data_IF_697917610481
#
_entry.id   IF_697917610481
#
_cell.length_a   1.000
_cell.length_b   1.000
_cell.length_c   1.000
_cell.angle_alpha   90.00
_cell.angle_beta   90.00
_cell.angle_gamma   90.00
#
_symmetry.space_group_name_H-M   'P 1'
#
loop_
_entity.id
_entity.type
_entity.pdbx_description
1 polymer ?
#
# COMPACT_ATOMS: atom_id res chain seq x y z
N UNK A 1 -34.45 32.90 54.80
CA UNK A 1 -34.32 31.55 53.94
C UNK A 1 -34.46 30.37 53.97
N UNK A 2 -35.80 29.79 53.61
CA UNK A 2 -36.51 28.65 54.12
C UNK A 2 -35.16 27.66 53.90
N UNK A 3 -34.60 26.67 55.38
CA UNK A 3 -33.62 25.62 54.92
C UNK A 3 -33.77 24.82 53.51
N UNK A 4 -35.00 24.29 53.60
CA UNK A 4 -35.79 23.62 52.36
C UNK A 4 -35.43 24.08 50.78
N UNK A 5 -35.53 25.28 50.83
CA UNK A 5 -35.52 26.21 49.45
C UNK A 5 -33.84 26.03 49.15
N UNK A 6 -33.06 26.15 50.33
CA UNK A 6 -31.46 26.32 50.23
C UNK A 6 -31.19 25.07 49.53
N UNK A 7 -31.17 23.81 50.30
CA UNK A 7 -31.06 22.80 50.00
C UNK A 7 -31.60 22.45 48.19
N UNK A 8 -32.53 22.96 48.00
CA UNK A 8 -32.77 22.53 46.39
C UNK A 8 -32.60 23.53 45.54
N UNK A 9 -32.09 24.62 45.89
CA UNK A 9 -30.59 25.11 45.34
C UNK A 9 -29.49 24.83 44.85
N UNK A 10 -29.20 24.51 46.06
CA UNK A 10 -27.59 23.77 45.80
C UNK A 10 -27.50 22.36 45.26
N UNK A 11 -28.80 21.80 45.48
CA UNK A 11 -28.78 20.57 44.61
C UNK A 11 -29.22 20.73 42.97
N UNK A 12 -29.59 21.21 42.80
CA UNK A 12 -30.05 21.92 41.30
C UNK A 12 -28.61 22.05 40.51
N UNK A 13 -28.03 23.35 41.88
CA UNK A 13 -26.97 23.70 40.90
C UNK A 13 -25.88 22.70 40.77
N UNK A 14 -25.26 21.75 41.69
CA UNK A 14 -24.75 20.80 41.53
C UNK A 14 -25.05 19.72 40.53
N UNK A 15 -25.93 19.92 40.32
CA UNK A 15 -26.85 18.81 39.14
C UNK A 15 -26.35 19.28 37.81
N UNK A 16 -26.85 20.65 37.36
CA UNK A 16 -26.57 21.22 36.16
C UNK A 16 -24.59 21.38 36.10
N UNK A 17 -23.86 21.30 37.39
CA UNK A 17 -22.76 21.52 37.08
C UNK A 17 -22.14 20.13 36.65
N UNK A 18 -22.64 19.20 37.05
CA UNK A 18 -22.06 17.65 36.90
C UNK A 18 -23.26 17.89 34.98
N UNK A 19 -24.18 18.08 34.67
CA UNK A 19 -24.32 18.03 33.45
C UNK A 19 -23.49 19.27 32.29
N UNK A 20 -22.55 19.85 32.98
CA UNK A 20 -22.29 20.82 32.05
C UNK A 20 -20.70 19.76 31.98
N UNK A 21 -20.31 19.49 33.43
CA UNK A 21 -19.08 18.55 33.24
C UNK A 21 -19.35 17.15 32.04
N UNK A 22 -20.49 16.63 32.36
CA UNK A 22 -20.48 15.51 31.34
C UNK A 22 -20.62 15.69 29.80
N UNK A 23 -21.41 16.96 29.71
CA UNK A 23 -21.15 17.63 28.26
C UNK A 23 -19.93 18.25 27.68
N UNK A 24 -19.36 18.55 28.73
CA UNK A 24 -17.77 19.13 28.55
C UNK A 24 -17.05 17.48 28.24
N UNK A 25 -17.38 16.92 28.77
CA UNK A 25 -16.18 15.43 28.86
C UNK A 25 -16.91 14.47 27.84
N UNK A 26 -17.85 14.40 27.44
CA UNK A 26 -18.67 14.08 25.88
C UNK A 26 -18.05 14.61 24.74
N UNK A 27 -18.12 15.90 24.46
CA UNK A 27 -17.57 16.84 23.60
C UNK A 27 -15.97 17.03 23.11
N UNK A 28 -15.35 17.08 24.80
CA UNK A 28 -13.98 17.02 24.60
C UNK A 28 -13.17 15.69 24.16
N UNK A 29 -14.00 15.03 25.16
CA UNK A 29 -12.99 13.40 24.46
C UNK A 29 -14.35 12.31 23.78
N UNK A 30 -15.12 12.65 23.39
CA UNK A 30 -15.51 12.07 21.91
C UNK A 30 -15.19 12.85 20.16
N UNK A 31 -14.12 13.82 20.41
CA UNK A 31 -13.40 14.67 19.31
C UNK A 31 -12.54 13.81 19.32
N UNK A 32 -12.41 12.49 19.94
CA UNK A 32 -11.54 11.47 19.65
C UNK A 32 -12.09 10.47 19.43
N UNK A 33 -13.02 10.25 18.00
CA UNK A 33 -13.39 9.08 17.56
C UNK A 33 -12.25 8.52 16.97
N UNK A 34 -12.41 7.60 17.80
CA UNK A 34 -11.70 6.19 17.13
C UNK A 34 -11.44 6.04 15.70
N UNK A 35 -10.11 6.62 15.35
CA UNK A 35 -10.16 5.64 13.58
C UNK A 35 -10.21 4.48 13.24
N UNK A 36 -11.02 4.31 12.16
CA UNK A 36 -11.00 2.64 12.61
C UNK A 36 -9.94 2.29 11.25
N UNK A 37 -9.19 1.80 12.14
CA UNK A 37 -8.48 0.45 11.19
C UNK A 37 -8.31 -0.72 11.24
N UNK A 38 -8.47 -1.67 10.29
CA UNK A 38 -9.18 -2.68 9.95
C UNK A 38 -8.50 -3.33 9.19
N UNK A 39 -8.44 -5.23 9.36
CA UNK A 39 -8.17 -5.56 7.94
C UNK A 39 -9.42 -5.78 8.05
N UNK A 40 -9.59 -5.72 6.50
CA UNK A 40 -10.39 -5.76 5.53
C UNK A 40 -10.73 -7.18 4.84
N UNK A 41 -10.16 -7.66 4.10
CA UNK A 41 -9.92 -9.01 3.73
C UNK A 41 -8.75 -10.04 3.75
N UNK A 42 -8.90 -11.03 4.25
CA UNK A 42 -6.73 -11.67 4.38
C UNK A 42 -7.43 -13.02 3.95
N UNK A 43 -6.58 -13.52 3.50
CA UNK A 43 -6.32 -14.99 3.05
C UNK A 43 -4.75 -15.59 3.10
N UNK A 44 -4.17 -16.65 3.38
CA UNK A 44 -3.22 -16.93 3.11
C UNK A 44 -2.25 -17.02 4.34
N UNK A 45 -1.26 -16.43 4.29
CA UNK A 45 0.05 -16.26 5.62
C UNK A 45 0.42 -14.90 5.65
N UNK A 46 0.16 -14.34 6.45
CA UNK A 46 0.40 -12.70 7.28
C UNK A 46 0.49 -12.50 8.66
N UNK A 47 1.22 -11.82 8.94
CA UNK A 47 1.42 -11.10 10.40
C UNK A 47 0.74 -10.04 10.61
N UNK A 48 0.42 -9.67 11.88
CA UNK A 48 0.59 -8.47 12.57
C UNK A 48 1.74 -8.56 14.20
N UNK A 49 2.17 -7.36 13.77
CA UNK A 49 3.45 -7.27 15.33
C UNK A 49 2.72 -6.03 15.97
N UNK A 50 2.26 -6.23 16.72
CA UNK A 50 1.84 -5.10 17.90
C UNK A 50 2.67 -4.79 19.12
N UNK A 51 3.24 -3.55 19.75
CA UNK A 51 3.84 -3.45 20.46
C UNK A 51 3.65 -4.75 21.87
N UNK A 52 4.49 -4.61 22.48
CA UNK A 52 3.72 -5.34 23.90
C UNK A 52 3.24 -6.62 23.80
N UNK A 53 2.26 -7.10 22.78
CA UNK A 53 1.75 -8.27 22.30
C UNK A 53 2.61 -9.32 21.59
N UNK A 54 3.21 -8.91 20.82
CA UNK A 54 4.03 -9.55 19.38
C UNK A 54 3.51 -10.06 18.22
N UNK A 55 3.29 -11.47 17.80
CA UNK A 55 3.21 -11.44 16.48
C UNK A 55 1.30 -11.88 16.98
N UNK A 56 0.34 -11.25 15.66
CA UNK A 56 -0.56 -12.11 15.77
C UNK A 56 -1.02 -12.34 14.68
N UNK A 57 -1.63 -13.91 14.68
CA UNK A 57 -2.27 -13.81 12.94
C UNK A 57 -3.85 -12.95 12.70
N UNK A 58 -3.71 -12.54 11.64
CA UNK A 58 -4.56 -11.01 11.23
C UNK A 58 -6.18 -12.56 10.83
N UNK A 59 -7.41 -11.43 11.13
CA UNK A 59 -8.58 -12.17 10.15
C UNK A 59 -9.19 -11.10 9.95
N UNK A 60 -10.21 -11.26 9.10
CA UNK A 60 -11.12 -10.36 8.78
C UNK A 60 -11.94 -9.58 10.03
N UNK A 61 -11.97 -8.41 9.64
CA UNK A 61 -12.27 -7.31 10.71
C UNK A 61 -11.48 -6.63 12.05
N UNK A 62 -10.40 -7.90 12.11
CA UNK A 62 -9.92 -7.28 13.09
C UNK A 62 -9.23 -5.92 13.15
N UNK A 63 -9.06 -5.46 14.15
CA UNK A 63 -8.94 -3.76 14.46
C UNK A 63 -7.28 -3.51 14.58
N UNK A 64 -6.78 -2.78 14.15
CA UNK A 64 -5.08 -2.72 14.03
C UNK A 64 -5.10 -1.45 14.94
N UNK A 65 -3.94 -1.48 15.28
CA UNK A 65 -3.93 -0.16 16.64
C UNK A 65 -2.74 0.78 15.37
N UNK A 66 -2.23 2.00 15.79
CA UNK A 66 -1.64 2.76 15.66
C UNK A 66 -0.04 2.18 15.64
N UNK A 67 1.05 1.65 14.68
CA UNK A 67 1.93 1.45 15.00
C UNK A 67 1.91 0.03 14.80
N UNK A 68 1.32 -0.69 14.71
CA UNK A 68 1.08 -2.02 13.86
C UNK A 68 1.84 -2.37 13.09
N UNK A 69 2.81 -3.40 13.01
CA UNK A 69 3.23 -3.83 11.50
C UNK A 69 2.54 -4.91 11.08
N UNK A 70 2.77 -4.50 9.36
CA UNK A 70 1.37 -5.62 9.07
C UNK A 70 2.75 -6.32 8.15
N UNK A 71 2.89 -7.57 7.68
CA UNK A 71 3.64 -8.26 7.09
C UNK A 71 2.19 -9.44 6.14
N UNK A 72 2.95 -9.05 5.14
CA UNK A 72 2.27 -10.45 3.87
C UNK A 72 3.17 -11.51 3.60
N UNK A 73 3.58 -12.97 3.61
CA UNK A 73 4.34 -13.30 3.21
C UNK A 73 3.33 -14.25 1.92
N UNK A 74 2.36 -14.26 1.53
CA UNK A 74 1.42 -14.92 0.45
C UNK A 74 0.02 -14.45 0.57
N UNK A 75 -0.52 -15.01 -0.42
CA UNK A 75 -1.65 -14.32 -0.62
C UNK A 75 -2.75 -13.11 -0.60
N UNK A 76 -3.35 -12.73 0.10
CA UNK A 76 -4.22 -11.32 -0.19
C UNK A 76 -4.56 -10.80 1.73
N UNK A 77 -4.24 -9.53 1.17
CA UNK A 77 -4.24 -8.68 2.44
C UNK A 77 -4.62 -7.58 2.10
N UNK A 78 -5.57 -6.97 2.67
CA UNK A 78 -6.48 -5.53 2.67
C UNK A 78 -6.71 -5.05 3.57
N UNK A 79 -6.13 -3.73 4.06
CA UNK A 79 -6.53 -2.91 5.07
C UNK A 79 -7.60 -1.71 4.68
N UNK A 80 -8.46 -1.51 5.44
CA UNK A 80 -9.37 -0.37 5.43
C UNK A 80 -8.75 0.79 6.41
N UNK A 81 -8.47 2.33 6.31
CA UNK A 81 -8.99 2.89 6.97
C UNK A 81 -9.68 3.92 6.70
N UNK A 82 -10.41 4.81 7.90
CA UNK A 82 -11.35 5.52 8.06
C UNK A 82 -12.60 5.01 6.57
N UNK A 83 -13.14 3.93 6.67
CA UNK A 83 -14.04 3.41 5.70
C UNK A 83 -14.06 3.75 4.29
N UNK A 84 -12.96 4.56 3.65
CA UNK A 84 -12.97 5.20 2.83
C UNK A 84 -11.35 5.13 2.05
N UNK A 85 -10.80 4.31 2.55
CA UNK A 85 -9.29 3.99 2.22
C UNK A 85 -8.16 2.40 2.17
N UNK A 86 -8.43 2.12 1.28
CA UNK A 86 -7.86 0.97 1.30
C UNK A 86 -6.50 0.21 0.58
N UNK A 87 -6.01 -0.23 1.30
CA UNK A 87 -4.72 -0.52 1.00
C UNK A 87 -4.20 -1.87 1.17
N UNK A 88 -4.24 -2.35 -0.69
CA UNK A 88 -4.04 -3.75 -0.91
C UNK A 88 -2.65 -4.29 -0.87
N UNK A 89 -2.15 -4.85 0.04
CA UNK A 89 -0.77 -5.60 -0.27
C UNK A 89 -0.68 -6.65 -1.16
N UNK A 90 0.48 -6.97 -1.86
CA UNK A 90 1.21 -7.76 -2.48
C UNK A 90 2.15 -8.57 -1.96
N UNK A 91 2.13 -9.73 -2.26
CA UNK A 91 2.98 -10.68 -1.38
C UNK A 91 4.61 -10.34 -1.00
N UNK A 92 4.85 -10.28 0.11
CA UNK A 92 6.21 -10.02 0.35
C UNK A 92 6.74 -8.62 0.98
N UNK A 93 5.13 -7.83 1.03
CA UNK A 93 5.29 -6.79 1.74
C UNK A 93 5.35 -6.54 3.14
N UNK A 94 6.08 -5.53 4.10
CA UNK A 94 6.04 -5.12 4.58
C UNK A 94 5.94 -3.79 5.49
N UNK A 95 4.97 -3.43 6.04
CA UNK A 95 4.41 -2.35 6.29
C UNK A 95 4.20 -1.55 7.99
N UNK A 96 4.69 -0.29 8.49
CA UNK A 96 3.94 0.01 9.58
C UNK A 96 2.95 0.98 9.02
N UNK A 97 1.46 1.10 9.96
CA UNK A 97 0.49 1.81 9.93
C UNK A 97 0.31 2.55 10.96
N UNK A 98 0.10 4.26 10.77
CA UNK A 98 0.20 4.90 11.63
C UNK A 98 -0.52 5.69 11.14
N UNK A 99 -1.56 6.12 12.65
CA UNK A 99 -3.30 7.06 12.04
C UNK A 99 -3.06 7.96 13.36
N UNK A 100 -3.36 8.80 13.09
CA UNK A 100 -3.67 9.66 14.12
C UNK A 100 -5.02 10.41 13.51
N UNK A 101 -4.97 11.95 14.93
CA UNK A 101 -6.11 12.66 14.73
C UNK A 101 -7.65 12.33 14.34
N UNK A 102 -8.42 12.54 14.10
CA UNK A 102 -9.96 12.67 14.30
C UNK A 102 -10.51 12.23 13.08
N UNK A 103 -11.86 11.85 13.13
CA UNK A 103 -12.69 11.45 11.60
C UNK A 103 -12.61 12.98 10.29
N UNK A 104 -12.83 14.20 11.23
CA UNK A 104 -12.91 15.21 10.73
C UNK A 104 -11.47 15.40 10.08
N UNK A 105 -10.22 15.32 10.78
CA UNK A 105 -8.58 15.92 10.00
C UNK A 105 -7.94 14.64 10.65
N UNK A 106 -7.93 13.51 9.73
CA UNK A 106 -7.65 12.58 9.77
C UNK A 106 -6.35 12.40 9.23
N UNK A 107 -4.78 11.80 9.72
CA UNK A 107 -3.63 11.85 8.95
C UNK A 107 -3.39 9.96 9.48
N UNK A 108 -2.97 10.00 8.24
CA UNK A 108 -2.85 8.51 7.60
C UNK A 108 -1.37 8.51 7.22
N UNK A 109 -0.63 7.47 7.68
CA UNK A 109 1.07 7.69 7.29
C UNK A 109 1.28 5.69 7.51
N UNK A 110 1.47 5.21 5.95
CA UNK A 110 2.18 4.36 5.61
C UNK A 110 3.35 4.04 5.53
N UNK A 111 4.49 3.34 6.46
CA UNK A 111 5.80 3.18 6.45
C UNK A 111 6.22 2.01 5.73
N UNK A 112 5.94 1.93 4.22
CA UNK A 112 5.90 1.06 3.51
C UNK A 112 8.12 0.25 3.37
N UNK A 113 8.14 -0.49 4.13
CA UNK A 113 9.62 -0.94 4.33
C UNK A 113 9.97 -2.27 3.02
N UNK A 114 9.09 -2.68 2.61
CA UNK A 114 9.42 -3.51 1.78
C UNK A 114 8.34 -4.07 0.91
N UNK A 115 8.23 -4.68 -0.55
CA UNK A 115 7.37 -5.26 -1.52
C UNK A 115 6.52 -4.09 -1.89
N UNK A 116 5.05 -4.24 -2.50
CA UNK A 116 4.12 -3.35 -2.89
C UNK A 116 3.14 -3.33 -1.93
N UNK A 117 2.14 -1.87 -2.18
CA UNK A 117 0.68 -1.59 -1.82
C UNK A 117 0.43 -0.91 -3.48
N UNK A 118 -1.16 -1.42 -3.47
CA UNK A 118 -1.85 -0.49 -3.91
C UNK A 118 -3.07 0.13 -3.24
N UNK A 119 -2.71 1.97 -3.28
CA UNK A 119 -3.77 2.41 -2.06
C UNK A 119 -5.22 3.21 -2.71
N UNK A 120 -6.28 2.51 -2.44
CA UNK A 120 -7.57 3.23 -3.34
C UNK A 120 -8.36 3.91 -2.25
N UNK A 121 -7.97 5.30 -2.42
CA UNK A 121 -8.67 6.29 -1.79
C UNK A 121 -9.86 6.78 -2.63
N UNK A 122 -11.33 6.34 -1.91
CA UNK A 122 -12.48 6.58 -3.00
C UNK A 122 -12.89 7.84 -2.39
N UNK A 123 -12.17 8.91 -1.68
CA UNK A 123 -13.00 10.21 -1.13
C UNK A 123 -11.97 11.07 -1.46
N UNK A 124 -12.27 12.13 -1.71
CA UNK A 124 -11.15 13.33 -1.44
C UNK A 124 -10.81 13.40 -0.03
N UNK A 125 -9.62 13.80 0.69
CA UNK A 125 -9.57 14.20 2.12
C UNK A 125 -10.23 15.31 2.66
N UNK A 126 -10.89 15.56 3.46
CA UNK A 126 -10.83 16.51 4.26
C UNK A 126 -10.32 17.74 4.08
N UNK A 127 -10.45 19.13 4.93
CA UNK A 127 -9.36 19.93 4.83
C UNK A 127 -8.64 19.48 5.85
N UNK A 128 -7.37 19.82 6.18
CA UNK A 128 -6.95 19.45 7.69
C UNK A 128 -6.25 17.69 7.53
N UNK A 129 -6.94 16.84 6.96
CA UNK A 129 -6.32 15.79 6.69
C UNK A 129 -5.41 15.27 5.40
N UNK A 130 -4.41 14.45 6.21
CA UNK A 130 -3.43 13.81 5.02
C UNK A 130 -3.31 12.66 4.86
N UNK A 131 -2.92 12.00 4.00
CA UNK A 131 -2.57 10.50 3.94
C UNK A 131 -0.84 10.59 3.24
N UNK A 132 -0.23 10.03 3.66
CA UNK A 132 1.23 9.89 3.18
C UNK A 132 1.64 8.27 2.94
N UNK A 133 2.48 8.13 2.09
CA UNK A 133 2.94 6.66 2.25
C UNK A 133 4.61 7.15 2.06
N UNK A 134 5.68 6.46 3.02
CA UNK A 134 6.71 6.66 3.16
C UNK A 134 7.74 5.48 2.59
N UNK A 135 8.68 6.17 1.90
CA UNK A 135 9.67 4.35 1.77
C UNK A 135 10.66 4.89 2.07
N UNK A 136 11.86 3.80 1.89
CA UNK A 136 13.36 4.50 2.65
C UNK A 136 13.92 5.53 1.83
N UNK A 137 13.53 5.41 0.55
CA UNK A 137 14.04 6.74 -0.09
C UNK A 137 13.17 7.93 -0.94
N UNK A 138 11.60 8.09 -0.28
CA UNK A 138 10.79 8.63 -0.54
C UNK A 138 9.69 8.95 0.48
N UNK A 139 9.22 10.03 0.15
CA UNK A 139 7.72 10.32 1.00
C UNK A 139 6.89 11.32 -0.09
N UNK A 140 5.67 10.41 -0.18
CA UNK A 140 4.70 10.79 -0.78
C UNK A 140 3.29 11.02 -0.22
N UNK A 141 2.92 12.10 -0.86
CA UNK A 141 1.34 12.97 -0.22
C UNK A 141 0.61 12.68 -1.38
N UNK A 142 -0.85 12.38 -0.75
CA UNK A 142 -1.82 12.65 -1.56
C UNK A 142 -3.38 12.96 -1.41
N UNK A 143 -4.19 13.28 -2.46
CA UNK A 143 -5.22 13.95 -2.44
C UNK A 143 -6.59 13.18 -3.09
N UNK A 144 -7.06 11.71 -2.85
CA UNK A 144 -7.59 10.53 -3.43
C UNK A 144 -7.43 10.53 -4.46
N UNK A 145 -6.97 9.44 -4.58
CA UNK A 145 -6.30 8.85 -5.58
C UNK A 145 -5.94 7.02 -5.99
N UNK A 146 -6.20 6.79 -7.06
CA UNK A 146 -5.58 4.86 -7.04
C UNK A 146 -3.38 5.23 -7.02
N UNK A 147 -3.24 4.73 -6.69
CA UNK A 147 -1.71 4.63 -7.33
C UNK A 147 -1.27 3.25 -6.25
N UNK A 148 0.17 2.70 -7.51
CA UNK A 148 0.47 1.67 -6.23
C UNK A 148 2.05 2.51 -6.04
N UNK A 149 2.61 1.81 -4.64
CA UNK A 149 4.10 2.19 -4.34
C UNK A 149 4.83 0.41 -4.34
N UNK A 150 5.74 0.44 -4.95
CA UNK A 150 6.67 -0.26 -4.75
C UNK A 150 8.20 -0.44 -4.58
N UNK A 151 8.69 -0.99 -3.21
CA UNK A 151 10.14 -0.68 -2.66
C UNK A 151 10.74 -2.02 -2.64
N UNK A 152 11.84 -2.47 -3.50
CA UNK A 152 12.42 -3.49 -4.27
C UNK A 152 14.08 -2.84 -3.77
N UNK A 153 14.99 -3.84 -3.93
CA UNK A 153 16.44 -3.88 -3.82
C UNK A 153 16.93 -4.87 -4.75
N UNK A 154 18.22 -4.28 -5.76
CA UNK A 154 18.52 -4.83 -7.23
C UNK A 154 20.25 -4.74 -6.75
N UNK A 155 20.96 -5.38 -6.64
CA UNK A 155 22.18 -5.31 -6.50
C UNK A 155 22.50 -4.52 -5.54
N UNK A 156 22.04 -4.14 -4.30
CA UNK A 156 22.13 -3.42 -3.33
C UNK A 156 21.52 -1.97 -3.33
N UNK A 157 21.18 -1.98 -4.35
CA UNK A 157 20.07 -0.09 -4.42
C UNK A 157 19.43 -0.79 -4.24
N UNK A 158 18.55 0.69 -3.47
CA UNK A 158 16.79 0.23 -3.07
C UNK A 158 16.40 1.15 -3.98
N UNK A 159 15.21 0.75 -4.74
CA UNK A 159 14.41 1.25 -5.50
C UNK A 159 12.74 1.43 -5.43
N UNK A 160 12.39 2.76 -5.22
CA UNK A 160 10.92 2.75 -4.78
C UNK A 160 10.02 3.39 -6.23
N UNK A 161 8.83 2.60 -6.87
CA UNK A 161 8.33 2.86 -8.26
C UNK A 161 6.85 3.40 -7.76
N UNK A 162 6.53 4.12 -8.18
CA UNK A 162 5.31 4.92 -8.32
C UNK A 162 4.93 4.97 -9.23
N UNK A 163 3.45 4.47 -8.98
CA UNK A 163 2.65 4.42 -10.60
C UNK A 163 1.57 5.01 -9.93
N UNK A 164 0.55 6.41 -10.89
CA UNK A 164 -0.48 7.06 -10.62
C UNK A 164 -1.48 6.34 -11.56
N UNK A 165 -2.32 5.66 -11.38
CA UNK A 165 -4.02 5.13 -12.40
C UNK A 165 -5.23 6.24 -12.13
N UNK A 166 -4.70 6.76 -11.27
CA UNK A 166 -5.62 8.11 -11.00
C UNK A 166 -5.48 9.65 -9.95
N UNK A 167 -5.85 10.46 -10.35
CA UNK A 167 -5.62 11.64 -9.67
C UNK A 167 -4.08 12.21 -9.81
N UNK A 168 -3.39 12.22 -8.74
CA UNK A 168 -1.97 12.49 -8.71
C UNK A 168 -1.44 12.26 -7.44
N UNK A 169 0.00 11.66 -7.48
CA UNK A 169 0.74 11.98 -6.42
C UNK A 169 2.29 13.12 -6.80
N UNK A 170 2.21 13.51 -5.40
CA UNK A 170 3.34 14.65 -4.83
C UNK A 170 4.53 13.58 -3.99
N UNK A 171 5.57 13.60 -4.60
CA UNK A 171 6.62 12.66 -4.42
C UNK A 171 8.01 14.08 -4.14
N UNK A 172 8.74 13.93 -2.09
CA UNK A 172 9.65 14.07 -2.21
C UNK A 172 10.78 13.11 -2.16
N UNK A 173 11.99 13.27 -2.80
CA UNK A 173 13.10 12.36 -2.10
C UNK A 173 13.51 12.11 -0.71
N UNK A 174 14.14 11.26 -0.10
CA UNK A 174 14.95 11.16 1.15
C UNK A 174 15.89 10.99 1.17
N UNK A 175 16.66 11.78 1.52
CA UNK A 175 18.11 11.30 1.74
C UNK A 175 18.66 10.48 2.55
N UNK A 176 20.12 10.04 1.96
CA UNK A 176 20.12 9.00 3.30
C UNK A 176 20.75 9.36 4.48
N UNK A 177 21.16 10.81 4.92
CA UNK A 177 21.27 11.07 6.16
C UNK A 177 19.93 11.40 6.59
N UNK A 178 18.65 11.15 6.13
CA UNK A 178 17.41 11.11 6.50
C UNK A 178 16.77 12.80 6.40
N UNK A 179 17.08 13.66 5.50
CA UNK A 179 16.54 14.69 5.01
C UNK A 179 15.70 14.40 3.84
N UNK A 180 14.41 15.49 3.81
CA UNK A 180 13.26 15.38 2.54
C UNK A 180 14.41 16.89 1.84
N UNK A 181 13.83 16.38 0.44
CA UNK A 181 13.66 16.87 -0.50
C UNK A 181 13.26 18.42 -0.43
N UNK A 182 14.06 19.60 -0.87
CA UNK A 182 13.02 20.78 -1.19
C UNK A 182 12.05 20.32 -2.06
N UNK A 183 12.80 20.03 -2.88
CA UNK A 183 12.12 19.64 -4.58
C UNK A 183 10.67 18.57 -4.44
N UNK A 184 9.44 19.13 -5.10
CA UNK A 184 8.74 18.26 -4.63
C UNK A 184 8.42 17.62 -6.80
N UNK A 185 8.48 16.55 -6.83
CA UNK A 185 7.62 15.95 -8.15
C UNK A 185 6.27 15.54 -7.95
N UNK A 186 5.38 15.98 -9.25
CA UNK A 186 3.81 15.73 -9.11
C UNK A 186 3.92 14.41 -10.22
N UNK A 187 3.71 13.43 -9.92
CA UNK A 187 3.28 12.36 -10.80
C UNK A 187 1.70 12.04 -11.01
N UNK A 188 1.25 12.28 -12.34
CA UNK A 188 -0.18 12.58 -12.55
C UNK A 188 -0.66 11.27 -13.39
N UNK A 189 -1.71 11.26 -13.51
CA UNK A 189 -2.71 9.79 -13.58
C UNK A 189 -1.72 9.22 -15.20
N UNK A 190 -2.03 8.18 -15.13
CA UNK A 190 -1.34 7.30 -16.02
C UNK A 190 0.14 7.24 -16.21
N UNK A 191 1.10 7.94 -14.94
CA UNK A 191 2.40 8.39 -15.13
C UNK A 191 2.89 7.08 -14.04
N UNK A 192 4.08 7.06 -14.34
CA UNK A 192 5.13 5.99 -13.46
C UNK A 192 6.50 6.79 -13.37
N UNK A 193 7.31 7.00 -11.89
CA UNK A 193 8.28 6.78 -11.53
C UNK A 193 9.07 6.48 -10.60
N UNK A 194 10.29 6.10 -11.04
CA UNK A 194 11.35 5.48 -10.92
C UNK A 194 12.30 6.13 -9.82
N UNK A 195 12.37 5.95 -8.28
CA UNK A 195 13.17 6.89 -7.20
C UNK A 195 14.47 5.65 -7.06
N UNK A 196 15.53 6.31 -6.68
CA UNK A 196 17.05 5.84 -6.23
C UNK A 196 17.35 6.36 -5.91
N UNK A 197 18.62 5.87 -4.92
CA UNK A 197 19.78 6.28 -4.10
C UNK A 197 20.99 5.39 -4.73
N UNK A 198 21.86 6.10 -5.72
CA UNK A 198 22.87 5.14 -6.07
C UNK A 198 24.33 6.04 -5.45
N UNK A 199 25.60 5.14 -4.74
CA UNK A 199 26.80 5.62 -4.38
C UNK A 199 27.47 6.45 -5.08
N UNK A 200 27.11 6.74 -6.54
CA UNK A 200 27.88 7.14 -7.73
C UNK A 200 27.34 8.22 -8.33
N UNK A 201 26.08 8.33 -7.84
CA UNK A 201 24.93 9.25 -8.90
C UNK A 201 24.35 10.06 -7.43
N UNK A 202 24.50 11.52 -7.82
CA UNK A 202 23.03 12.22 -6.77
C UNK A 202 21.76 11.68 -7.28
N UNK A 203 21.26 11.46 -5.96
CA UNK A 203 19.69 10.97 -6.01
C UNK A 203 18.66 11.33 -6.63
N UNK A 204 18.74 10.43 -7.45
CA UNK A 204 17.45 10.29 -8.65
C UNK A 204 16.25 9.78 -8.74
N UNK A 205 15.12 10.77 -9.50
CA UNK A 205 13.76 10.49 -9.57
C UNK A 205 14.08 10.50 -11.08
N UNK A 206 13.35 9.03 -11.41
CA UNK A 206 13.44 9.42 -13.66
C UNK A 206 12.44 10.29 -13.38
N UNK A 207 12.54 10.85 -15.09
CA UNK A 207 11.50 11.28 -15.67
C UNK A 207 9.91 10.04 -15.72
N UNK A 208 8.82 11.09 -15.29
CA UNK A 208 7.90 10.33 -15.46
C UNK A 208 7.66 9.57 -16.95
N UNK A 209 7.22 7.80 -16.68
CA UNK A 209 7.20 7.62 -18.06
C UNK A 209 5.74 7.28 -18.44
N UNK A 210 5.22 6.30 -19.17
CA UNK A 210 3.81 5.88 -18.80
C UNK A 210 3.89 4.27 -18.80
N UNK A 211 2.75 4.29 -18.27
CA UNK A 211 2.39 3.02 -17.11
C UNK A 211 2.68 1.61 -17.86
N UNK A 212 3.77 0.97 -17.76
CA UNK A 212 3.65 -0.99 -18.33
C UNK A 212 2.55 -1.46 -17.30
N UNK A 213 1.15 -1.43 -18.07
CA UNK A 213 0.08 -2.46 -17.13
C UNK A 213 0.31 -3.66 -17.30
N UNK A 214 1.34 -4.35 -18.73
CA UNK A 214 1.67 -5.90 -18.73
C UNK A 214 2.77 -6.16 -17.50
N UNK A 215 3.34 -5.30 -16.58
CA UNK A 215 4.12 -5.44 -15.29
C UNK A 215 3.31 -5.83 -13.90
N UNK A 216 2.20 -5.43 -14.22
CA UNK A 216 1.45 -5.23 -12.96
C UNK A 216 0.66 -6.49 -12.59
N UNK A 217 0.95 -6.87 -10.94
CA UNK A 217 -0.33 -8.41 -10.65
C UNK A 217 -1.69 -8.11 -11.14
N UNK A 218 -1.93 -9.70 -11.43
CA UNK A 218 -3.47 -9.55 -11.54
C UNK A 218 -4.24 -9.25 -11.01
N UNK A 219 -3.90 -8.78 -9.15
CA UNK A 219 -4.72 -8.56 -8.07
C UNK A 219 -4.51 -6.97 -8.57
N UNK A 220 -3.90 -6.67 -9.06
CA UNK A 220 -3.83 -4.93 -9.47
C UNK A 220 -4.93 -4.95 -10.42
N UNK A 221 -4.53 -5.08 -11.64
CA UNK A 221 -5.61 -5.50 -12.57
C UNK A 221 -6.74 -5.42 -12.69
N UNK A 222 -7.30 -6.11 -11.69
CA UNK A 222 -8.42 -6.88 -11.21
C UNK A 222 -9.46 -5.52 -10.14
N UNK A 223 -8.22 -4.78 -9.40
CA UNK A 223 -8.52 -3.90 -8.78
C UNK A 223 -9.02 -2.51 -9.71
N UNK A 224 -8.27 -2.08 -10.47
CA UNK A 224 -7.72 -1.52 -11.82
C UNK A 224 -9.73 -1.38 -12.58
N UNK A 225 -10.26 -2.54 -13.33
CA UNK A 225 -11.58 -3.38 -13.64
C UNK A 225 -12.35 -2.75 -13.07
N UNK A 226 -12.64 -3.29 -11.44
CA UNK A 226 -13.39 -2.83 -10.40
C UNK A 226 -13.96 -1.19 -10.74
N UNK A 227 -12.60 -0.67 -10.48
CA UNK A 227 -12.56 0.99 -9.95
C UNK A 227 -13.34 1.56 -12.00
N UNK A 228 -12.79 0.85 -13.11
CA UNK A 228 -13.70 1.47 -13.90
C UNK A 228 -14.95 1.22 -13.96
N UNK A 229 -15.30 0.05 -13.38
CA UNK A 229 -16.71 -0.59 -13.32
C UNK A 229 -17.56 0.17 -12.53
N UNK A 230 -16.72 1.16 -11.35
CA UNK A 230 -17.67 1.93 -10.61
C UNK A 230 -17.65 3.48 -10.99
N UNK A 231 -17.03 3.35 -12.72
CA UNK A 231 -17.05 4.64 -12.88
C UNK A 231 -15.80 5.63 -12.34
N UNK A 232 -14.67 5.11 -11.91
CA UNK A 232 -13.61 5.78 -11.87
C UNK A 232 -12.69 6.34 -13.00
N UNK A 233 -11.95 7.37 -13.04
CA UNK A 233 -11.25 8.28 -14.15
C UNK A 233 -10.49 7.36 -14.18
N UNK A 234 -9.67 6.43 -14.83
CA UNK A 234 -8.17 5.95 -14.80
C UNK A 234 -7.88 6.05 -16.74
N UNK A 235 -6.72 6.41 -16.55
CA UNK A 235 -5.73 6.43 -17.53
C UNK A 235 -5.57 5.37 -18.29
N UNK A 236 -6.62 4.97 -18.31
CA UNK A 236 -6.34 3.15 -19.28
C UNK A 236 -7.53 3.19 -19.53
N UNK A 237 -8.54 2.70 -21.17
CA UNK A 237 -9.50 1.76 -21.38
C UNK A 237 -10.47 0.28 -20.98
N UNK A 238 -11.20 0.35 -20.49
CA UNK A 238 -11.85 -1.06 -20.00
C UNK A 238 -10.96 -2.39 -21.25
N UNK A 239 -11.19 -2.13 -22.41
CA UNK A 239 -10.88 -3.06 -23.66
C UNK A 239 -9.37 -3.54 -23.50
N UNK A 240 -8.96 -2.28 -23.37
CA UNK A 240 -7.21 -2.64 -22.97
C UNK A 240 -6.59 -3.66 -21.81
N UNK A 241 -7.52 -3.65 -20.59
CA UNK A 241 -7.01 -3.51 -19.79
C UNK A 241 -7.51 -5.21 -19.26
N UNK A 242 -8.61 -4.88 -20.12
CA UNK A 242 -9.47 -6.68 -20.53
C UNK A 242 -8.06 -8.20 -20.75
N UNK A 243 -7.37 -7.51 -21.64
CA UNK A 243 -6.28 -7.94 -22.62
C UNK A 243 -4.92 -8.57 -21.48
N UNK A 244 -5.17 -8.22 -19.90
CA UNK A 244 -4.35 -8.79 -19.21
C UNK A 244 -5.43 -9.59 -18.23
N UNK A 245 -6.61 -9.62 -17.99
CA UNK A 245 -7.26 -10.08 -17.23
C UNK A 245 -7.50 -11.81 -17.58
N UNK A 246 -7.30 -13.38 -17.15
CA UNK A 246 -6.89 -14.23 -17.61
C UNK A 246 -6.25 -14.71 -18.50
N UNK A 247 -4.88 -13.48 -18.52
CA UNK A 247 -4.27 -14.39 -19.72
C UNK A 247 -3.05 -14.80 -19.43
N UNK A 248 -3.07 -15.83 -20.62
CA UNK A 248 -1.82 -16.52 -20.96
C UNK A 248 -0.17 -16.71 -20.81
N UNK A 249 0.84 -16.49 -20.61
CA UNK A 249 2.06 -16.18 -20.46
C UNK A 249 2.79 -17.21 -20.81
N UNK A 250 4.26 -16.80 -21.64
CA UNK A 250 4.94 -18.01 -21.85
C UNK A 250 6.05 -17.79 -21.37
N UNK A 251 6.80 -18.71 -20.47
CA UNK A 251 7.94 -18.77 -19.74
C UNK A 251 8.91 -19.78 -20.24
N UNK A 252 9.71 -18.95 -21.29
CA UNK A 252 11.18 -19.27 -21.77
C UNK A 252 12.49 -19.80 -21.47
N UNK A 253 12.69 -21.03 -21.54
CA UNK A 253 14.19 -21.28 -20.18
C UNK A 253 15.30 -21.18 -21.78
N UNK A 254 16.54 -20.65 -21.00
CA UNK A 254 17.65 -20.57 -22.53
C UNK A 254 18.49 -20.67 -22.07
N UNK A 255 19.74 -22.20 -22.62
CA UNK A 255 20.35 -22.32 -22.38
C UNK A 255 21.72 -21.93 -23.50
N UNK A 256 22.83 -21.25 -23.43
CA UNK A 256 24.06 -20.90 -24.46
C UNK A 256 22.93 -20.20 -25.66
N UNK A 257 22.05 -19.52 -25.17
CA UNK A 257 21.25 -18.37 -26.27
C UNK A 257 20.31 -19.35 -26.98
N UNK A 258 20.23 -20.82 -26.83
CA UNK A 258 19.10 -21.61 -27.65
C UNK A 258 17.96 -21.95 -26.45
N UNK A 259 17.05 -21.90 -27.25
CA UNK A 259 15.71 -22.36 -26.10
C UNK A 259 15.92 -23.86 -25.80
N UNK A 260 15.94 -24.05 -24.14
CA UNK A 260 15.77 -24.97 -23.56
C UNK A 260 14.47 -25.82 -23.33
N UNK A 261 13.68 -25.05 -23.02
CA UNK A 261 11.90 -25.27 -22.90
C UNK A 261 11.29 -24.43 -22.86
N UNK A 262 9.80 -24.26 -23.01
CA UNK A 262 8.94 -23.45 -22.65
C UNK A 262 7.61 -24.44 -21.85
N UNK A 263 7.12 -22.89 -21.05
CA UNK A 263 6.02 -23.41 -20.27
C UNK A 263 4.77 -22.14 -20.26
N UNK A 264 3.56 -22.87 -20.47
CA UNK A 264 2.68 -21.80 -20.60
C UNK A 264 1.80 -21.53 -19.15
N UNK A 265 1.55 -20.89 -18.86
CA UNK A 265 1.04 -20.77 -17.34
C UNK A 265 0.28 -19.51 -17.15
N UNK A 266 -1.14 -19.41 -16.53
CA UNK A 266 -1.93 -18.59 -16.34
C UNK A 266 -1.16 -17.24 -15.81
N UNK A 267 -1.56 -15.80 -15.74
CA UNK A 267 -1.26 -14.85 -15.35
C UNK A 267 -0.72 -14.68 -13.79
N UNK A 268 -0.01 -13.89 -13.37
CA UNK A 268 -0.02 -14.44 -11.98
C UNK A 268 0.26 -15.57 -11.51
N UNK A 269 0.76 -16.86 -12.42
CA UNK A 269 0.96 -17.85 -12.11
C UNK A 269 2.91 -18.35 -11.44
N UNK A 270 3.00 -19.12 -11.25
CA UNK A 270 4.30 -19.76 -10.93
C UNK A 270 4.93 -20.60 -11.54
N UNK A 271 6.48 -20.11 -12.05
CA UNK A 271 6.95 -20.98 -13.57
C UNK A 271 7.45 -22.32 -12.55
N UNK A 272 7.51 -23.28 -13.12
CA UNK A 272 7.94 -24.40 -12.32
C UNK A 272 9.50 -24.78 -12.60
N UNK A 273 10.06 -24.96 -11.58
CA UNK A 273 11.64 -25.13 -12.36
C UNK A 273 12.03 -26.80 -13.19
N UNK A 274 12.70 -26.31 -14.31
CA UNK A 274 12.52 -27.47 -15.22
C UNK A 274 13.76 -28.67 -13.92
N UNK A 275 12.50 -29.85 -14.72
CA UNK A 275 13.60 -31.15 -13.87
C UNK A 275 14.67 -31.48 -14.06
N UNK A 276 15.09 -31.25 -15.74
CA UNK A 276 15.91 -31.47 -16.67
C UNK A 276 16.71 -29.92 -16.58
N UNK A 277 18.31 -30.22 -16.67
CA UNK A 277 18.94 -29.23 -16.18
C UNK A 277 19.85 -29.03 -17.49
N UNK A 278 20.15 -28.20 -18.38
CA UNK A 278 20.98 -28.13 -19.39
C UNK A 278 22.42 -28.29 -19.16
N UNK A 279 23.48 -27.93 -18.22
CA UNK A 279 24.61 -28.72 -17.54
C UNK A 279 24.86 -29.37 -15.98
N UNK A 280 25.67 -29.58 -15.78
CA UNK A 280 26.08 -30.42 -14.54
C UNK A 280 26.59 -29.49 -13.65
N UNK A 281 26.35 -28.17 -14.02
CA UNK A 281 26.79 -26.96 -12.93
C UNK A 281 26.54 -25.63 -13.40
N UNK A 282 26.12 -24.50 -12.24
CA UNK A 282 24.96 -23.69 -12.91
C UNK A 282 23.53 -23.97 -11.99
N UNK A 283 22.91 -22.66 -12.62
CA UNK A 283 21.32 -22.46 -11.94
C UNK A 283 20.57 -21.92 -12.95
N UNK A 284 18.89 -21.57 -13.25
CA UNK A 284 18.23 -21.05 -13.63
C UNK A 284 18.59 -19.38 -12.91
N UNK A 285 18.48 -18.48 -13.53
CA UNK A 285 18.66 -17.04 -12.99
C UNK A 285 17.49 -16.67 -12.65
N UNK A 286 16.35 -17.45 -11.76
CA UNK A 286 15.08 -17.11 -11.18
C UNK A 286 14.71 -17.57 -9.94
N UNK A 287 13.68 -16.87 -9.43
CA UNK A 287 13.60 -16.78 -8.43
C UNK A 287 11.98 -17.78 -8.71
N UNK A 288 11.63 -19.13 -8.32
CA UNK A 288 10.72 -19.93 -8.52
C UNK A 288 9.62 -19.50 -7.56
N UNK A 289 9.48 -19.08 -6.35
CA UNK A 289 8.87 -18.52 -5.71
C UNK A 289 7.81 -16.98 -6.40
N UNK A 290 8.49 -16.29 -7.47
CA UNK A 290 7.92 -15.05 -7.77
C UNK A 290 6.89 -15.68 -8.52
N UNK A 291 5.97 -14.44 -9.05
CA UNK A 291 4.98 -14.67 -9.83
C UNK A 291 5.69 -13.82 -11.21
N UNK A 292 4.50 -14.43 -12.25
CA UNK A 292 5.09 -14.31 -13.77
C UNK A 292 3.76 -13.44 -14.34
N UNK A 293 3.68 -11.99 -14.38
CA UNK A 293 2.90 -11.34 -14.98
C UNK A 293 3.14 -11.15 -16.57
N UNK A 294 3.95 -11.30 -17.70
CA UNK A 294 4.20 -11.13 -18.75
C UNK A 294 4.98 -12.17 -18.90
N UNK A 295 5.10 -12.03 -20.50
CA UNK A 295 6.00 -13.80 -21.30
C UNK A 295 7.64 -13.12 -20.44
N UNK A 296 8.09 -14.26 -19.86
CA UNK A 296 9.28 -13.84 -19.48
C UNK A 296 10.83 -14.89 -19.87
N UNK A 297 11.05 -14.65 -20.40
CA UNK A 297 13.28 -15.75 -20.36
C UNK A 297 13.67 -16.06 -19.06
N UNK A 298 13.88 -16.88 -19.13
CA UNK A 298 14.89 -17.45 -17.64
C UNK A 298 16.27 -18.17 -18.10
N UNK A 299 17.58 -17.60 -17.84
CA UNK A 299 18.71 -18.42 -18.29
C UNK A 299 18.92 -18.87 -17.47
N UNK A 300 20.06 -19.96 -17.68
CA UNK A 300 20.64 -20.97 -16.99
C UNK A 300 22.31 -20.21 -16.68
N UNK A 301 22.47 -19.89 -15.95
CA UNK A 301 24.05 -19.38 -15.55
C UNK A 301 24.83 -20.17 -14.59
#
# INVERSE_FOLDING_TARGET
MDKKKTIIVITAGVLVAIIVALVLFLTVFRKDAYRILKVFEYSGKASVTRKDIGNIEPYNNMVLESGDTVALDEGKLVLLADEDKYIHLEEGTELVLNATGSSDTSKTTIELKSGAITNDIQNKLSEGSSYEVNTPNSTMSVRGTIFRVEVYEENGIKYTRVSVFEGKVASRLIYKNGDVADNEVTIEKGKEVLIYEDDNTVDYVSPPRDIDYSDLPESVIELLDKALSDGRDLDIARDELEKYLNSIVTVTFVYDGKVFGTQTIERGGRAVEPTLTPAASGSWDWDFSKKVNKDTTIEWK
#
